data_IF_716091705213
#
_entry.id   IF_716091705213
#
_cell.length_a   1.000
_cell.length_b   1.000
_cell.length_c   1.000
_cell.angle_alpha   90.00
_cell.angle_beta   90.00
_cell.angle_gamma   90.00
#
_symmetry.space_group_name_H-M   'P 1'
#
loop_
_entity.id
_entity.type
_entity.pdbx_description
1 polymer ?
#
# COMPACT_ATOMS: atom_id res chain seq x y z
N UNK A 1 -12.03 46.64 -44.09
CA UNK A 1 -11.06 46.59 -42.65
C UNK A 1 -10.74 45.17 -42.11
N UNK A 2 -11.13 44.18 -41.90
CA UNK A 2 -11.14 42.54 -41.32
C UNK A 2 -9.70 42.66 -40.97
N UNK A 3 -8.74 42.71 -41.94
CA UNK A 3 -7.20 42.02 -42.08
C UNK A 3 -6.49 42.40 -40.80
N UNK A 4 -6.64 43.81 -39.90
CA UNK A 4 -5.97 43.64 -38.72
C UNK A 4 -6.62 42.91 -37.42
N UNK A 5 -8.21 42.80 -37.56
CA UNK A 5 -8.87 41.63 -36.45
C UNK A 5 -8.05 40.48 -37.04
N UNK A 6 -7.99 39.74 -38.08
CA UNK A 6 -7.56 38.60 -37.98
C UNK A 6 -6.13 38.06 -37.22
N UNK A 7 -5.27 39.03 -38.01
CA UNK A 7 -4.61 39.14 -37.23
C UNK A 7 -4.11 39.13 -35.50
N UNK A 8 -4.46 39.69 -35.11
CA UNK A 8 -4.31 40.14 -33.75
C UNK A 8 -5.19 38.77 -32.95
N UNK A 9 -6.47 38.04 -33.61
CA UNK A 9 -6.82 36.28 -32.98
C UNK A 9 -5.83 35.14 -33.46
N UNK A 10 -4.62 35.52 -34.47
CA UNK A 10 -4.04 34.44 -35.02
C UNK A 10 -2.68 34.77 -33.97
N UNK A 11 -2.15 35.58 -33.41
CA UNK A 11 -1.04 36.08 -32.43
C UNK A 11 -1.28 35.86 -31.24
N UNK A 12 -2.81 36.33 -30.77
CA UNK A 12 -3.16 35.94 -29.32
C UNK A 12 -3.80 33.92 -29.19
N UNK A 13 -3.80 33.54 -30.61
CA UNK A 13 -4.20 31.99 -30.39
C UNK A 13 -2.37 31.36 -30.40
N UNK A 14 -1.81 31.95 -31.48
CA UNK A 14 0.19 31.79 -30.97
C UNK A 14 0.29 31.47 -29.70
N UNK A 15 0.47 32.74 -28.95
CA UNK A 15 0.76 33.24 -27.87
C UNK A 15 0.10 32.51 -26.94
N UNK A 16 -1.37 31.83 -27.05
CA UNK A 16 -1.96 30.75 -25.79
C UNK A 16 -1.80 29.70 -25.94
N UNK A 17 -1.12 29.19 -27.32
CA UNK A 17 -1.06 28.19 -27.29
C UNK A 17 0.99 27.54 -26.70
N UNK A 18 1.55 28.85 -27.31
CA UNK A 18 3.26 28.41 -26.91
C UNK A 18 2.99 28.80 -25.30
N UNK A 19 2.24 29.68 -24.48
CA UNK A 19 1.62 29.88 -22.80
C UNK A 19 1.60 27.86 -22.45
N UNK A 20 0.86 27.56 -22.93
CA UNK A 20 0.00 26.00 -22.61
C UNK A 20 1.32 24.78 -22.64
N UNK A 21 2.03 25.26 -23.89
CA UNK A 21 3.12 24.10 -24.49
C UNK A 21 4.39 24.23 -23.24
N UNK A 22 4.59 25.86 -22.87
CA UNK A 22 5.70 26.25 -21.99
C UNK A 22 5.39 25.64 -20.69
N UNK A 23 3.58 25.88 -20.06
CA UNK A 23 3.24 24.64 -18.69
C UNK A 23 3.02 23.75 -18.67
N UNK A 24 2.54 23.06 -19.48
CA UNK A 24 3.13 22.01 -20.05
C UNK A 24 4.31 21.13 -19.11
N UNK A 25 5.33 21.77 -20.15
CA UNK A 25 7.00 21.24 -20.11
C UNK A 25 7.39 21.94 -18.87
N UNK A 26 6.43 22.56 -17.89
CA UNK A 26 7.09 22.77 -16.66
C UNK A 26 7.36 21.91 -15.31
N UNK A 27 8.49 22.33 -14.72
CA UNK A 27 8.92 21.57 -13.98
C UNK A 27 7.34 21.09 -12.75
N UNK A 28 6.99 22.38 -12.22
CA UNK A 28 5.67 21.47 -11.50
C UNK A 28 4.62 20.77 -12.25
N UNK A 29 4.03 21.36 -13.42
CA UNK A 29 3.36 20.66 -14.28
C UNK A 29 3.84 18.50 -14.11
N UNK A 30 5.19 18.68 -14.52
CA UNK A 30 5.57 17.52 -14.39
C UNK A 30 5.73 16.33 -13.26
N UNK A 31 5.91 17.16 -12.05
CA UNK A 31 5.84 17.32 -10.21
C UNK A 31 4.25 16.66 -10.47
N UNK A 32 3.44 16.75 -10.64
CA UNK A 32 2.00 17.35 -10.56
C UNK A 32 1.65 16.20 -10.95
N UNK A 33 1.86 15.53 -12.35
CA UNK A 33 1.56 14.73 -13.19
C UNK A 33 2.32 13.07 -12.35
N UNK A 34 3.56 13.43 -12.55
CA UNK A 34 3.92 12.10 -11.47
C UNK A 34 3.53 11.99 -10.19
N UNK A 35 3.23 12.67 -9.66
CA UNK A 35 2.30 12.66 -7.92
C UNK A 35 1.41 11.72 -8.46
N UNK A 36 0.39 12.37 -9.20
CA UNK A 36 -0.66 11.68 -9.75
C UNK A 36 -0.54 10.40 -10.30
N UNK A 37 0.26 10.14 -11.17
CA UNK A 37 0.76 8.75 -11.44
C UNK A 37 1.16 7.96 -10.19
N UNK A 38 2.12 8.17 -9.39
CA UNK A 38 2.26 7.16 -8.13
C UNK A 38 1.23 6.85 -7.19
N UNK A 39 0.10 8.08 -7.22
CA UNK A 39 -1.30 7.62 -6.30
C UNK A 39 -2.16 7.01 -7.07
N UNK A 40 -1.99 6.60 -8.22
CA UNK A 40 -2.55 6.25 -8.98
C UNK A 40 -2.06 4.49 -9.81
N UNK A 41 -0.90 4.32 -9.48
CA UNK A 41 -0.19 3.00 -9.51
C UNK A 41 -0.45 2.38 -7.96
N UNK A 42 -1.19 1.30 -8.22
CA UNK A 42 -1.67 0.65 -7.42
C UNK A 42 -0.44 0.11 -6.78
N UNK A 43 -0.35 -0.98 -5.44
CA UNK A 43 0.72 -1.20 -4.48
C UNK A 43 1.19 -2.33 -5.42
N UNK A 44 2.63 -2.39 -5.75
CA UNK A 44 3.60 -2.70 -6.52
C UNK A 44 3.29 -4.72 -6.29
N UNK A 45 2.88 -5.26 -7.65
CA UNK A 45 2.53 -6.41 -7.75
C UNK A 45 3.18 -7.81 -6.92
N UNK A 46 4.67 -7.58 -7.47
CA UNK A 46 5.38 -8.04 -6.81
C UNK A 46 6.42 -7.81 -5.29
N UNK A 47 5.75 -6.51 -4.95
CA UNK A 47 5.85 -7.15 -3.48
C UNK A 47 4.28 -7.35 -2.81
N UNK A 48 3.87 -6.58 -3.69
CA UNK A 48 2.68 -7.77 -2.56
C UNK A 48 2.37 -8.96 -2.60
N UNK A 49 3.06 -10.31 -3.88
CA UNK A 49 2.97 -11.50 -3.81
C UNK A 49 4.26 -11.72 -2.87
N UNK A 50 5.10 -10.97 -3.04
CA UNK A 50 6.35 -11.28 -1.66
C UNK A 50 5.76 -11.29 -0.38
N UNK A 51 5.02 -10.37 0.36
CA UNK A 51 4.16 -10.40 1.51
C UNK A 51 3.48 -11.56 1.12
N UNK A 52 2.44 -11.58 0.64
CA UNK A 52 1.42 -12.79 0.59
C UNK A 52 1.90 -14.09 0.78
N UNK A 53 3.58 -14.95 0.59
CA UNK A 53 4.48 -15.73 1.03
C UNK A 53 4.50 -15.81 2.09
N UNK A 54 5.05 -14.72 2.14
CA UNK A 54 5.93 -14.34 3.92
C UNK A 54 5.19 -14.63 5.13
N UNK A 55 3.57 -14.17 4.73
CA UNK A 55 2.70 -14.47 5.89
C UNK A 55 1.97 -15.82 5.69
N UNK A 56 2.03 -16.66 4.44
CA UNK A 56 1.85 -17.75 4.15
C UNK A 56 2.51 -18.90 4.98
N UNK A 57 3.98 -18.77 4.84
CA UNK A 57 5.27 -19.11 5.61
C UNK A 57 4.63 -19.59 7.04
N UNK A 58 4.60 -17.83 7.72
CA UNK A 58 4.33 -17.79 8.92
C UNK A 58 3.11 -18.56 9.72
N UNK A 59 1.64 -18.49 8.64
CA UNK A 59 0.92 -18.84 9.31
C UNK A 59 1.10 -20.54 9.08
N UNK A 60 1.31 -21.27 7.88
CA UNK A 60 1.83 -22.21 8.20
C UNK A 60 3.01 -22.92 9.05
N UNK A 61 4.06 -21.89 9.75
CA UNK A 61 4.88 -22.50 10.99
C UNK A 61 4.23 -22.26 12.57
N UNK A 62 3.09 -21.10 12.84
CA UNK A 62 2.55 -21.38 13.66
C UNK A 62 1.28 -22.65 13.56
N UNK A 63 0.53 -22.66 12.20
CA UNK A 63 -0.41 -24.16 12.83
C UNK A 63 0.56 -25.26 12.94
N UNK A 64 2.13 -25.29 12.31
CA UNK A 64 2.82 -26.64 12.58
C UNK A 64 3.20 -26.76 14.32
N UNK A 65 3.27 -25.28 14.88
CA UNK A 65 3.97 -25.53 16.28
C UNK A 65 2.78 -25.44 17.86
N UNK A 66 1.00 -25.19 16.58
CA UNK A 66 0.20 -25.97 17.85
C UNK A 66 -0.16 -27.12 17.09
N UNK A 67 -0.08 -27.84 16.48
CA UNK A 67 0.20 -29.60 15.58
C UNK A 67 0.77 -30.54 16.56
N UNK A 68 2.25 -29.61 16.78
CA UNK A 68 3.71 -30.93 17.17
C UNK A 68 3.70 -30.46 18.54
N UNK A 69 3.47 -30.65 19.89
CA UNK A 69 3.05 -30.67 21.42
C UNK A 69 4.21 -31.18 21.33
N UNK A 70 5.06 -31.44 20.74
CA UNK A 70 6.39 -32.39 21.36
C UNK A 70 7.87 -31.01 21.01
N UNK A 71 7.40 -30.23 20.48
CA UNK A 71 8.32 -28.98 19.78
C UNK A 71 9.18 -28.63 21.19
N UNK A 72 10.13 -28.62 21.57
CA UNK A 72 10.65 -28.02 22.74
C UNK A 72 10.70 -26.46 22.45
N UNK A 73 10.73 -26.02 23.82
CA UNK A 73 10.11 -24.33 24.14
C UNK A 73 8.62 -23.82 23.06
N UNK A 74 7.94 -24.82 23.03
CA UNK A 74 6.84 -24.71 21.99
C UNK A 74 6.29 -22.98 22.60
N UNK A 75 6.22 -22.88 23.65
CA UNK A 75 5.48 -21.15 23.78
C UNK A 75 5.93 -20.21 23.39
N UNK A 76 7.42 -20.63 23.18
CA UNK A 76 8.31 -19.35 22.96
C UNK A 76 8.18 -19.41 20.87
N UNK A 77 8.30 -20.66 21.00
CA UNK A 77 8.26 -20.46 19.63
C UNK A 77 6.90 -20.18 18.96
N UNK A 78 5.93 -20.22 19.53
CA UNK A 78 4.54 -20.04 19.20
C UNK A 78 4.51 -18.29 19.16
N UNK A 79 4.70 -17.57 20.69
CA UNK A 79 5.19 -16.62 20.54
C UNK A 79 6.08 -16.10 19.55
N UNK A 80 7.24 -16.01 19.06
CA UNK A 80 7.89 -15.36 18.14
C UNK A 80 7.49 -15.57 16.81
N UNK A 81 6.85 -16.67 16.51
CA UNK A 81 6.05 -17.00 15.25
C UNK A 81 4.41 -16.09 14.77
N UNK A 82 4.20 -15.71 16.28
CA UNK A 82 2.93 -14.70 16.38
C UNK A 82 3.32 -13.45 16.10
N UNK A 83 4.35 -13.00 16.88
CA UNK A 83 5.03 -11.18 16.91
C UNK A 83 5.56 -11.04 15.35
N UNK A 84 5.96 -12.72 14.97
CA UNK A 84 6.74 -12.76 13.29
C UNK A 84 5.32 -12.19 12.51
N UNK A 85 4.23 -12.43 12.58
CA UNK A 85 2.61 -12.78 12.06
C UNK A 85 2.28 -11.54 11.96
N UNK A 86 2.04 -10.73 13.19
CA UNK A 86 1.30 -9.89 13.01
C UNK A 86 2.24 -8.43 12.45
N UNK A 87 3.32 -8.51 12.99
CA UNK A 87 4.52 -7.32 12.00
C UNK A 87 4.49 -7.62 10.66
N UNK A 88 4.24 -8.91 10.38
CA UNK A 88 4.21 -8.62 8.46
C UNK A 88 2.63 -8.64 7.80
N UNK A 89 1.56 -8.89 9.09
CA UNK A 89 -0.23 -8.75 8.81
C UNK A 89 0.04 -6.95 8.74
N UNK A 90 0.68 -5.69 9.73
CA UNK A 90 0.88 -4.78 9.54
C UNK A 90 1.46 -4.24 8.06
N UNK A 91 2.17 -5.24 7.48
CA UNK A 91 3.40 -4.81 6.61
C UNK A 91 2.37 -4.70 5.33
N UNK A 92 1.59 -5.50 5.36
CA UNK A 92 0.38 -6.31 4.87
C UNK A 92 -0.71 -5.18 4.25
N UNK A 93 -1.36 -4.26 5.43
CA UNK A 93 -1.94 -3.40 5.93
C UNK A 93 -1.83 -2.02 4.74
N UNK A 94 -0.36 -1.96 5.51
CA UNK A 94 0.14 -0.94 4.60
C UNK A 94 0.45 -0.85 3.38
N UNK A 95 0.58 -2.07 2.82
CA UNK A 95 1.01 -1.71 1.34
C UNK A 95 -0.57 -2.50 0.49
N UNK A 96 -1.69 -2.15 1.53
CA UNK A 96 -3.02 -2.43 1.23
C UNK A 96 -3.65 -0.93 1.02
N UNK A 97 -2.70 0.19 1.50
CA UNK A 97 -3.16 1.33 2.33
C UNK A 97 -4.33 1.55 3.37
N UNK A 98 -4.14 0.38 3.69
CA UNK A 98 -5.12 0.64 5.59
C UNK A 98 -4.74 1.52 6.12
N UNK A 99 -5.16 1.81 7.37
CA UNK A 99 -4.13 2.51 8.41
C UNK A 99 -4.24 1.51 9.09
N UNK A 100 -2.68 1.86 9.77
CA UNK A 100 -2.26 0.68 10.92
C UNK A 100 -2.23 1.30 12.26
N UNK A 101 -2.56 0.86 13.19
CA UNK A 101 -2.34 1.82 14.21
C UNK A 101 -1.12 0.80 15.33
N UNK A 102 -0.04 1.43 15.46
CA UNK A 102 1.36 0.48 16.27
C UNK A 102 0.64 0.40 17.53
N UNK A 103 -0.55 -0.36 17.60
CA UNK A 103 -0.27 -0.51 18.94
C UNK A 103 0.70 -1.41 19.89
N UNK A 104 1.01 -0.87 21.33
CA UNK A 104 2.39 -1.47 21.90
C UNK A 104 2.01 -3.20 22.04
N UNK A 105 3.05 -3.56 22.05
CA UNK A 105 2.85 -5.61 22.05
C UNK A 105 2.79 -6.07 23.20
N UNK A 106 1.91 -5.06 24.14
CA UNK A 106 1.18 -5.27 25.59
C UNK A 106 -0.20 -4.78 26.16
N UNK A 107 -0.68 -4.57 24.61
CA UNK A 107 -2.18 -4.91 24.87
C UNK A 107 -3.30 -5.90 25.57
N UNK A 108 -3.89 -5.92 26.02
CA UNK A 108 -4.83 -7.17 26.21
C UNK A 108 -5.03 -7.91 24.92
N UNK A 109 -4.95 -9.42 25.50
CA UNK A 109 -4.40 -10.00 24.60
C UNK A 109 -5.67 -10.31 23.66
N UNK A 110 -7.49 -10.16 24.30
CA UNK A 110 -8.26 -10.56 23.05
C UNK A 110 -8.46 -9.26 21.99
N UNK A 111 -7.64 -7.82 22.91
CA UNK A 111 -8.05 -6.84 22.15
C UNK A 111 -7.15 -6.78 20.85
N UNK A 112 -5.35 -8.04 20.88
CA UNK A 112 -5.00 -8.03 20.47
C UNK A 112 -5.38 -9.30 18.99
N UNK A 113 -6.52 -9.98 19.66
CA UNK A 113 -6.73 -10.99 18.47
C UNK A 113 -8.08 -10.05 17.68
N UNK A 114 -8.63 -9.57 18.56
CA UNK A 114 -9.52 -8.98 17.61
C UNK A 114 -9.27 -8.15 16.54
N UNK A 115 -8.38 -7.04 16.94
CA UNK A 115 -7.63 -6.12 15.75
C UNK A 115 -6.94 -7.23 14.46
N UNK A 116 -6.45 -8.36 14.95
CA UNK A 116 -5.56 -8.85 14.16
C UNK A 116 -6.86 -9.60 13.06
N UNK A 117 -7.61 -10.17 13.93
CA UNK A 117 -8.81 -10.86 12.89
C UNK A 117 -9.55 -9.63 12.09
N UNK A 118 -9.67 -8.36 12.22
CA UNK A 118 -10.31 -7.60 11.89
C UNK A 118 -9.43 -6.96 10.19
N UNK A 119 -7.88 -7.12 10.73
CA UNK A 119 -7.17 -6.55 9.70
C UNK A 119 -6.78 -7.83 8.71
N UNK A 120 -7.13 -9.01 8.76
CA UNK A 120 -7.17 -10.36 7.87
C UNK A 120 -7.76 -10.14 7.32
N UNK A 121 -9.64 -9.53 7.66
CA UNK A 121 -10.80 -10.07 6.87
C UNK A 121 -10.99 -8.58 6.12
N UNK A 122 -10.14 -7.35 6.28
CA UNK A 122 -10.34 -6.08 5.83
C UNK A 122 -9.20 -6.57 4.40
N UNK A 123 -7.92 -7.51 4.75
CA UNK A 123 -7.12 -7.80 3.59
C UNK A 123 -7.60 -8.97 3.13
N UNK A 124 -8.77 -9.80 3.04
CA UNK A 124 -9.19 -10.72 2.26
C UNK A 124 -10.44 -10.30 1.74
N UNK A 125 -10.88 -8.74 1.84
CA UNK A 125 -12.29 -7.94 1.41
C UNK A 125 -11.46 -7.34 0.33
N UNK A 126 -10.45 -7.22 0.35
CA UNK A 126 -9.52 -6.67 -0.73
C UNK A 126 -8.89 -7.60 -2.24
N UNK A 127 -9.10 -8.84 -2.01
CA UNK A 127 -8.74 -10.29 -2.31
C UNK A 127 -7.26 -10.57 -1.97
N UNK A 128 -6.58 -9.98 -0.86
CA UNK A 128 -5.28 -10.36 -0.54
C UNK A 128 -5.45 -12.38 0.08
N UNK A 129 -4.69 -12.81 -0.57
CA UNK A 129 -4.81 -14.44 0.05
C UNK A 129 -2.98 -14.66 0.59
N UNK A 130 -3.03 -15.63 1.65
CA UNK A 130 -1.78 -16.38 2.06
C UNK A 130 -2.32 -17.54 2.59
#
# INVERSE_FOLDING_TARGET
>A
MTWPLAYLVSVVLVLTIMAVVTWLRSAPHRAAVARRRRRRAGPDPLVTLAIQIRLGELSHELRKVTEDPDVYARAHHWRAAQDAYDAMLRDACRAAGLAVVDHPLRADERVTEDERLREELELSARGWSW
#
